data_IF_901366908734
#
_entry.id   IF_901366908734
#
_cell.length_a   1.000
_cell.length_b   1.000
_cell.length_c   1.000
_cell.angle_alpha   90.00
_cell.angle_beta   90.00
_cell.angle_gamma   90.00
#
_symmetry.space_group_name_H-M   'P 1'
#
loop_
_entity.id
_entity.type
_entity.pdbx_description
1 polymer ?
#
# COMPACT_ATOMS: atom_id res chain seq x y z
N UNK A 1 6.45 9.26 -3.48
CA UNK A 1 5.48 8.69 -1.94
C UNK A 1 5.70 7.94 -0.91
N UNK A 2 6.02 8.21 0.35
CA UNK A 2 7.19 7.46 1.02
C UNK A 2 5.72 6.42 1.43
N UNK A 3 6.22 4.77 2.05
CA UNK A 3 5.07 3.99 2.32
C UNK A 3 6.00 3.40 3.67
N UNK A 4 4.24 3.28 4.67
CA UNK A 4 5.21 2.87 5.98
C UNK A 4 5.53 1.39 5.99
N UNK A 5 5.59 0.63 6.98
CA UNK A 5 6.41 -0.44 7.49
C UNK A 5 4.74 -0.70 7.55
N UNK A 6 4.01 -0.45 8.23
CA UNK A 6 2.61 -0.42 8.62
C UNK A 6 1.86 -0.81 7.04
N UNK A 7 1.88 -0.17 5.88
CA UNK A 7 1.50 -0.12 5.07
C UNK A 7 2.04 -1.56 3.90
N UNK A 8 3.33 -1.80 3.96
CA UNK A 8 3.98 -3.03 3.39
C UNK A 8 3.83 -4.60 3.92
N UNK A 9 3.05 -4.20 5.46
CA UNK A 9 2.73 -5.49 6.21
C UNK A 9 1.42 -5.55 6.03
N UNK A 10 0.50 -5.29 5.63
CA UNK A 10 -0.67 -5.01 5.16
C UNK A 10 -0.29 -5.43 3.53
N UNK A 11 0.17 -4.59 3.10
CA UNK A 11 0.54 -5.45 1.15
C UNK A 11 0.51 -6.71 1.55
N UNK A 12 1.36 -7.46 1.80
CA UNK A 12 2.01 -8.89 2.07
C UNK A 12 0.88 -9.65 2.76
N UNK A 13 0.27 -9.46 4.02
CA UNK A 13 -1.10 -9.88 4.64
C UNK A 13 -2.47 -9.96 3.51
N UNK A 14 -2.80 -8.78 3.35
CA UNK A 14 -3.72 -8.97 2.59
C UNK A 14 -3.80 -8.79 1.04
N UNK A 15 -2.86 -8.48 0.29
CA UNK A 15 -2.70 -8.53 -1.22
C UNK A 15 -1.84 -9.82 -1.47
N UNK A 16 -0.78 -10.16 -1.26
CA UNK A 16 -0.08 -11.37 -1.39
C UNK A 16 -0.63 -12.60 -0.40
N UNK A 17 -1.60 -12.42 0.03
CA UNK A 17 -1.43 -13.68 1.43
C UNK A 17 -0.74 -14.43 1.48
N UNK A 18 0.47 -13.49 2.23
CA UNK A 18 1.74 -13.54 3.11
C UNK A 18 1.70 -13.24 4.68
N UNK A 19 0.82 -14.54 4.92
CA UNK A 19 0.91 -14.13 6.94
C UNK A 19 2.44 -14.28 7.48
N UNK A 20 2.97 -15.43 6.98
CA UNK A 20 4.39 -15.27 7.54
C UNK A 20 5.61 -14.43 6.44
N UNK A 21 6.33 -13.55 7.03
CA UNK A 21 6.74 -12.48 6.32
C UNK A 21 7.94 -12.37 7.58
N UNK A 22 9.57 -11.76 6.98
CA UNK A 22 10.53 -11.60 7.46
C UNK A 22 10.67 -10.26 7.43
N UNK A 23 11.12 -9.34 8.26
CA UNK A 23 11.96 -8.25 7.83
C UNK A 23 12.83 -7.51 6.56
N UNK A 24 12.86 -8.71 6.18
CA UNK A 24 13.45 -8.63 4.74
C UNK A 24 12.56 -8.27 3.52
N UNK A 25 11.57 -8.93 3.96
CA UNK A 25 10.23 -9.17 3.15
C UNK A 25 9.21 -7.68 3.61
N UNK A 26 9.40 -7.32 4.41
CA UNK A 26 9.01 -5.87 4.43
C UNK A 26 9.52 -4.80 3.94
N UNK A 27 10.75 -4.67 3.67
CA UNK A 27 11.87 -4.02 3.42
C UNK A 27 11.50 -4.12 1.52
N UNK A 28 11.23 -5.50 0.86
CA UNK A 28 10.69 -5.62 -0.32
C UNK A 28 9.95 -5.00 -1.18
N UNK A 29 8.81 -4.98 0.02
CA UNK A 29 7.22 -4.65 -0.50
C UNK A 29 7.29 -3.50 -0.32
N UNK A 30 8.13 -2.27 0.45
CA UNK A 30 8.49 -1.19 0.29
C UNK A 30 8.68 -0.64 -0.67
N UNK A 31 10.03 -0.96 -0.94
CA UNK A 31 10.38 -0.56 -2.12
C UNK A 31 10.19 -1.01 -3.11
N UNK A 32 8.84 -2.19 -3.54
CA UNK A 32 7.88 -2.35 -4.39
C UNK A 32 6.51 -1.11 -4.31
N UNK A 33 6.05 -0.91 -3.57
CA UNK A 33 5.35 -0.14 -3.48
C UNK A 33 5.54 1.41 -3.46
N UNK A 34 7.03 1.65 -3.24
CA UNK A 34 7.15 2.99 -3.60
C UNK A 34 7.41 3.28 -5.08
N UNK A 35 8.15 2.20 -5.58
CA UNK A 35 7.89 2.23 -7.21
C UNK A 35 6.62 2.22 -7.76
N UNK A 36 5.51 1.24 -7.77
CA UNK A 36 4.43 1.42 -8.22
C UNK A 36 3.64 2.37 -7.42
N UNK A 37 3.87 3.15 -6.63
CA UNK A 37 2.97 4.28 -6.31
C UNK A 37 4.07 5.83 -7.20
N UNK A 38 4.81 5.69 -7.53
CA UNK A 38 5.27 7.01 -7.96
C UNK A 38 5.07 7.53 -8.69
N UNK A 39 4.57 7.35 -9.65
CA UNK A 39 3.72 8.05 -10.97
C UNK A 39 2.32 8.31 -10.27
N UNK A 40 2.00 8.18 -9.20
CA UNK A 40 0.44 8.15 -8.70
C UNK A 40 0.47 10.15 -8.32
N UNK A 41 -0.01 10.47 -8.53
CA UNK A 41 -0.65 11.92 -8.15
C UNK A 41 -1.55 11.65 -7.53
N UNK A 42 -0.74 11.92 -5.87
CA UNK A 42 -2.08 12.36 -4.81
C UNK A 42 -2.59 13.85 -5.02
N UNK A 43 -3.98 13.96 -4.98
CA UNK A 43 -3.97 15.49 -4.67
C UNK A 43 -4.56 15.80 -2.97
N UNK A 44 -4.90 17.02 -2.57
CA UNK A 44 -5.39 17.20 -1.27
C UNK A 44 -6.77 16.43 -0.77
N UNK A 45 -7.72 16.40 -1.49
CA UNK A 45 -8.91 16.40 -1.83
C UNK A 45 -8.83 14.47 -1.66
N UNK A 46 -8.21 13.91 -2.54
CA UNK A 46 -8.12 11.90 -2.38
C UNK A 46 -7.33 11.89 -0.89
N UNK A 47 -8.12 10.79 -0.34
CA UNK A 47 -7.78 10.69 0.95
C UNK A 47 -7.29 8.69 0.80
N UNK A 48 -7.47 8.18 -0.36
CA UNK A 48 -7.29 7.20 -0.93
C UNK A 48 -7.45 6.52 -2.44
N UNK A 49 -6.96 6.43 -2.71
CA UNK A 49 -6.95 5.55 -4.53
C UNK A 49 -6.87 4.13 -4.52
N UNK A 50 -7.28 3.34 -5.74
CA UNK A 50 -7.15 2.03 -6.15
C UNK A 50 -5.56 1.73 -6.29
N UNK A 51 -4.48 0.55 -5.57
CA UNK A 51 -3.61 0.33 -5.74
C UNK A 51 -3.34 -0.20 -7.03
N UNK A 52 -2.47 0.25 -7.79
CA UNK A 52 -2.28 -0.65 -9.31
C UNK A 52 -1.56 -1.44 -8.77
N UNK A 53 -2.02 -2.13 -10.28
CA UNK A 53 -2.34 -3.53 -10.54
C UNK A 53 -3.07 -4.54 -9.21
N UNK A 54 -3.99 -3.74 -8.49
CA UNK A 54 -4.17 -4.92 -7.69
C UNK A 54 -6.10 -4.13 -7.35
N UNK A 55 -7.05 -4.18 -8.04
CA UNK A 55 -8.01 -3.20 -8.31
C UNK A 55 -9.56 -3.45 -7.07
N UNK A 56 -8.80 -4.85 -6.56
CA UNK A 56 -9.58 -4.83 -5.18
C UNK A 56 -9.12 -4.34 -3.76
N UNK A 57 -7.77 -3.45 -4.00
CA UNK A 57 -7.58 -2.80 -2.88
C UNK A 57 -7.16 -1.38 -3.26
N UNK A 58 -7.39 -1.02 -2.18
CA UNK A 58 -7.35 0.96 -1.81
C UNK A 58 -6.10 0.84 -0.96
N UNK A 59 -5.09 2.22 -1.30
CA UNK A 59 -4.18 2.53 -0.41
C UNK A 59 -4.54 3.86 -0.27
N UNK A 60 -4.53 3.48 1.45
CA UNK A 60 -5.11 4.99 2.47
C UNK A 60 -3.21 5.88 2.59
N UNK A 61 -3.61 7.27 2.43
CA UNK A 61 -2.66 8.36 2.47
C UNK A 61 -2.93 9.13 3.21
N UNK A 62 -1.60 10.00 3.70
CA UNK A 62 -1.63 11.11 3.92
C UNK A 62 -0.36 11.76 4.33
N UNK A 63 -0.87 13.23 3.94
CA UNK A 63 0.59 13.85 3.89
C UNK A 63 1.70 13.21 2.65
N UNK A 64 1.72 12.49 1.75
CA UNK A 64 2.08 12.45 0.54
C UNK A 64 2.80 10.63 1.14
N UNK A 65 2.20 9.87 2.33
CA UNK A 65 2.81 8.74 2.45
C UNK A 65 1.62 7.91 2.82
N UNK A 66 2.11 6.51 1.97
CA UNK A 66 0.97 5.33 2.49
C UNK A 66 1.13 4.54 3.77
N UNK A 67 -0.19 5.17 4.48
CA UNK A 67 -0.32 4.46 6.16
C UNK A 67 -0.84 3.17 6.18
N UNK A 68 -1.80 2.81 4.62
CA UNK A 68 -2.38 1.42 4.77
C UNK A 68 -3.04 0.92 3.50
N UNK A 69 -3.01 -0.46 3.73
CA UNK A 69 -3.95 -1.14 2.33
C UNK A 69 -4.89 -2.24 2.84
N UNK A 70 -6.34 -1.87 2.00
CA UNK A 70 -7.21 -2.27 2.74
C UNK A 70 -8.16 -2.67 1.39
N UNK A 71 -8.91 -3.67 1.51
CA UNK A 71 -10.42 -4.47 0.66
C UNK A 71 -11.12 -3.18 0.13
N UNK A 72 -11.40 -3.25 -0.93
CA UNK A 72 -12.14 -2.21 -1.52
C UNK A 72 -13.27 -2.63 -0.55
N UNK A 73 -14.27 -3.66 -0.59
CA UNK A 73 -15.47 -4.68 -0.72
C UNK A 73 -15.57 -4.45 1.46
N UNK A 74 -14.73 -3.84 2.00
CA UNK A 74 -14.97 -3.80 3.32
C UNK A 74 -15.97 -2.57 3.64
N UNK A 75 -17.21 -2.88 3.65
CA UNK A 75 -18.48 -1.90 3.96
C UNK A 75 -18.30 -2.03 5.31
#
# INVERSE_FOLDING_TARGET
MQVTVHAAQRFLERVMSKTNYTCQDVGMAIELLEKTLRDVVVTSKVKHFVLPGFKDFRVVFRENTAITIIPKDQK
#
